data_IF_892807865321
#
_entry.id   IF_892807865321
#
_cell.length_a   1.000
_cell.length_b   1.000
_cell.length_c   1.000
_cell.angle_alpha   90.00
_cell.angle_beta   90.00
_cell.angle_gamma   90.00
#
_symmetry.space_group_name_H-M   'P 1'
#
loop_
_entity.id
_entity.type
_entity.pdbx_description
1 polymer ?
#
# COMPACT_ATOMS: atom_id res chain seq x y z
N UNK A 1 -8.46 -15.53 13.71
CA UNK A 1 -8.15 -14.72 14.64
C UNK A 1 -9.11 -13.44 13.52
N UNK A 2 -10.08 -12.44 14.02
CA UNK A 2 -10.93 -11.46 13.40
C UNK A 2 -9.59 -10.71 13.57
N UNK A 3 -8.88 -10.16 12.68
CA UNK A 3 -8.47 -8.98 12.42
C UNK A 3 -9.20 -7.74 12.61
N UNK A 4 -8.63 -7.33 13.37
CA UNK A 4 -9.16 -5.94 13.97
C UNK A 4 -9.64 -4.56 12.84
N UNK A 5 -10.36 -3.97 12.86
CA UNK A 5 -10.59 -2.62 11.37
C UNK A 5 -9.82 -1.55 13.03
N UNK A 6 -8.86 -0.61 12.02
CA UNK A 6 -8.02 0.39 12.07
C UNK A 6 -9.01 1.51 11.55
N UNK A 7 -9.34 2.77 11.93
CA UNK A 7 -10.30 4.06 11.54
C UNK A 7 -8.62 4.73 11.12
N UNK A 8 -8.52 5.29 9.63
CA UNK A 8 -7.76 6.65 9.89
C UNK A 8 -8.81 7.65 9.09
N UNK A 9 -8.30 8.80 9.54
CA UNK A 9 -8.78 9.62 9.10
C UNK A 9 -7.87 10.28 7.55
N UNK A 10 -8.91 10.59 6.90
CA UNK A 10 -8.62 10.68 5.11
C UNK A 10 -8.45 12.24 5.07
N UNK A 11 -9.18 12.74 5.38
CA UNK A 11 -9.26 14.61 5.14
C UNK A 11 -10.34 14.97 5.49
N UNK A 12 -10.83 16.22 5.12
CA UNK A 12 -11.51 17.32 5.53
C UNK A 12 -13.29 16.65 4.72
N UNK A 13 -14.57 16.69 5.53
CA UNK A 13 -15.53 16.46 5.07
C UNK A 13 -16.22 17.00 3.74
N UNK A 14 -15.13 18.31 3.44
CA UNK A 14 -15.06 18.61 1.95
C UNK A 14 -14.34 18.73 0.82
N UNK A 15 -13.53 17.95 1.32
CA UNK A 15 -12.15 17.07 0.37
C UNK A 15 -12.64 17.41 -0.89
N UNK A 16 -13.80 16.60 -1.52
CA UNK A 16 -13.85 16.46 -2.52
C UNK A 16 -15.58 16.96 -2.95
N UNK A 17 -15.70 17.22 -4.30
CA UNK A 17 -17.17 17.46 -4.21
C UNK A 17 -18.01 15.97 -4.99
N UNK A 18 -19.29 16.53 -4.45
CA UNK A 18 -20.14 14.89 -5.24
C UNK A 18 -19.97 15.16 -6.82
N UNK A 19 -19.63 13.40 -7.13
CA UNK A 19 -19.08 13.01 -8.34
C UNK A 19 -17.62 13.60 -8.51
N UNK A 20 -16.64 13.20 -7.58
CA UNK A 20 -15.22 13.30 -7.86
C UNK A 20 -15.09 12.14 -7.32
N UNK A 21 -13.62 11.72 -7.66
CA UNK A 21 -12.79 10.74 -6.84
C UNK A 21 -11.55 11.21 -6.79
N UNK A 22 -10.78 10.39 -5.82
CA UNK A 22 -9.60 10.75 -5.40
C UNK A 22 -8.86 9.75 -4.69
N UNK A 23 -7.14 10.09 -4.69
CA UNK A 23 -6.79 8.92 -4.19
C UNK A 23 -6.23 9.55 -2.57
N UNK A 24 -6.67 8.74 -2.11
CA UNK A 24 -6.12 9.02 -0.19
C UNK A 24 -5.48 7.88 0.33
N UNK A 25 -4.84 7.96 1.31
CA UNK A 25 -3.81 7.09 2.01
C UNK A 25 -4.63 6.16 3.45
N UNK A 26 -4.98 5.58 3.20
CA UNK A 26 -5.53 4.70 4.80
C UNK A 26 -4.36 3.58 5.20
N UNK A 27 -3.56 3.95 6.36
CA UNK A 27 -2.11 3.19 6.35
C UNK A 27 -1.64 3.05 5.44
N UNK A 28 -1.58 1.71 4.78
CA UNK A 28 -0.57 1.07 3.98
C UNK A 28 -1.44 1.00 2.84
N UNK A 29 -2.83 1.57 3.00
CA UNK A 29 -3.78 0.94 1.72
C UNK A 29 -3.85 2.30 0.56
N UNK A 30 -3.59 2.34 -0.63
CA UNK A 30 -4.30 3.27 -1.39
C UNK A 30 -5.83 3.17 -1.80
N UNK A 31 -6.31 4.11 -1.55
CA UNK A 31 -8.04 3.87 -1.23
C UNK A 31 -8.25 4.94 -2.61
N UNK A 32 -9.40 4.26 -3.33
CA UNK A 32 -9.72 5.43 -4.80
C UNK A 32 -11.40 5.79 -3.78
N UNK A 33 -11.20 7.17 -3.18
CA UNK A 33 -12.53 8.00 -2.21
C UNK A 33 -13.08 8.64 -3.33
N UNK A 34 -14.13 8.44 -3.26
CA UNK A 34 -15.52 9.02 -4.20
C UNK A 34 -16.53 9.41 -3.23
N UNK A 35 -16.95 10.35 -3.84
CA UNK A 35 -18.31 10.89 -3.32
C UNK A 35 -19.72 10.78 -3.98
N UNK A 36 -20.58 9.76 -4.03
CA UNK A 36 -21.84 10.12 -4.90
C UNK A 36 -22.90 11.00 -4.23
N UNK A 37 -23.68 11.48 -5.22
CA UNK A 37 -24.87 12.02 -4.72
C UNK A 37 -25.71 11.33 -2.90
N UNK A 38 -25.44 10.18 -2.87
CA UNK A 38 -26.16 9.77 -1.41
C UNK A 38 -25.15 9.14 -0.63
N UNK A 39 -23.94 9.00 -0.95
CA UNK A 39 -22.79 8.46 0.07
C UNK A 39 -21.62 9.04 -0.33
N UNK A 40 -20.40 8.47 0.64
CA UNK A 40 -18.99 8.09 0.31
C UNK A 40 -18.92 6.50 -0.12
N UNK A 41 -18.25 6.22 -1.13
CA UNK A 41 -17.63 5.14 -0.99
C UNK A 41 -15.96 5.03 -1.35
N UNK A 42 -15.73 4.06 -0.67
CA UNK A 42 -14.06 4.12 -0.51
C UNK A 42 -13.45 2.14 -1.07
N UNK A 43 -12.89 2.39 -2.23
CA UNK A 43 -12.52 0.79 -3.24
C UNK A 43 -10.69 0.97 -2.91
N UNK A 44 -10.33 -0.27 -3.09
CA UNK A 44 -8.97 -0.37 -3.44
C UNK A 44 -8.34 0.56 -4.99
N UNK A 45 -7.53 1.12 -4.40
CA UNK A 45 -7.01 2.15 -5.85
C UNK A 45 -6.62 1.27 -7.21
N UNK A 46 -6.26 -0.06 -7.02
CA UNK A 46 -5.66 -0.73 -7.35
C UNK A 46 -6.71 -1.41 -8.49
N UNK A 47 -6.79 -1.25 -9.39
CA UNK A 47 -7.64 -1.94 -10.39
C UNK A 47 -7.60 -3.37 -10.67
N UNK A 48 -8.36 -4.27 -10.51
CA UNK A 48 -7.92 -6.04 -10.69
C UNK A 48 -7.97 -6.76 -11.99
N UNK A 49 -8.55 -5.42 -13.04
CA UNK A 49 -8.33 -6.23 -13.91
C UNK A 49 -6.94 -5.74 -14.60
N UNK A 50 -5.97 -4.75 -14.70
CA UNK A 50 -4.46 -4.96 -15.06
C UNK A 50 -4.00 -3.49 -14.09
N UNK A 51 -4.38 -3.38 -12.85
CA UNK A 51 -3.99 -2.81 -11.74
C UNK A 51 -3.87 -1.07 -11.92
N UNK A 52 -4.62 -0.51 -12.89
CA UNK A 52 -5.12 0.72 -13.06
C UNK A 52 -5.70 1.77 -11.66
N UNK A 53 -5.06 3.04 -11.92
CA UNK A 53 -5.64 3.66 -10.69
C UNK A 53 -6.68 4.10 -10.98
N UNK A 54 -7.72 3.63 -9.56
CA UNK A 54 -9.21 3.83 -9.77
C UNK A 54 -9.17 5.35 -9.26
N UNK A 55 -8.91 5.86 -8.60
CA UNK A 55 -9.06 7.35 -7.80
C UNK A 55 -8.01 8.49 -9.07
N UNK A 56 -7.87 8.01 -9.95
CA UNK A 56 -7.55 8.60 -11.33
C UNK A 56 -8.85 8.63 -12.40
N UNK A 57 -9.92 7.90 -11.63
CA UNK A 57 -10.87 7.59 -12.52
C UNK A 57 -11.98 8.38 -12.47
N UNK A 58 -13.18 8.30 -13.50
CA UNK A 58 -14.47 9.17 -13.61
C UNK A 58 -15.50 8.42 -12.90
N UNK A 59 -16.31 9.32 -11.86
CA UNK A 59 -17.39 8.75 -11.84
C UNK A 59 -18.72 9.30 -12.45
N UNK A 60 -19.06 8.40 -12.97
CA UNK A 60 -20.16 8.55 -14.46
C UNK A 60 -21.46 8.10 -13.88
N UNK A 61 -22.75 7.94 -13.88
CA UNK A 61 -23.78 7.33 -13.86
C UNK A 61 -24.21 6.25 -12.30
N UNK A 62 -23.43 6.46 -11.89
CA UNK A 62 -23.09 6.14 -10.54
C UNK A 62 -21.75 5.00 -10.56
N UNK A 63 -21.52 4.57 -11.42
CA UNK A 63 -20.04 3.95 -11.75
C UNK A 63 -18.48 4.60 -11.95
N UNK A 64 -17.77 4.19 -11.02
CA UNK A 64 -16.12 4.29 -10.91
C UNK A 64 -15.57 3.61 -12.33
N UNK A 65 -15.43 4.57 -12.99
CA UNK A 65 -14.79 4.22 -14.47
C UNK A 65 -13.15 4.06 -14.33
N UNK A 66 -12.80 3.10 -14.62
CA UNK A 66 -11.07 3.10 -14.73
C UNK A 66 -10.46 3.87 -15.93
N UNK A 67 -9.80 4.93 -15.57
CA UNK A 67 -9.03 5.19 -16.82
C UNK A 67 -8.17 4.17 -17.51
N UNK A 68 -7.91 3.27 -17.37
CA UNK A 68 -6.68 2.82 -18.53
C UNK A 68 -7.46 2.07 -19.34
N UNK A 69 -8.37 1.18 -18.74
CA UNK A 69 -9.91 0.57 -19.94
C UNK A 69 -11.10 0.67 -19.76
N UNK A 70 -11.60 1.78 -19.20
CA UNK A 70 -13.33 1.69 -18.96
C UNK A 70 -13.75 0.44 -18.11
N UNK A 71 -12.90 0.07 -17.38
CA UNK A 71 -13.90 -0.93 -16.51
C UNK A 71 -14.69 0.09 -15.15
N UNK A 72 -15.71 -0.67 -15.26
CA UNK A 72 -16.96 -0.26 -14.51
C UNK A 72 -17.02 -0.76 -12.94
N UNK A 73 -16.91 -0.14 -11.88
CA UNK A 73 -16.94 -0.68 -10.80
C UNK A 73 -18.15 0.35 -9.99
N UNK A 74 -18.68 -0.50 -8.79
CA UNK A 74 -19.82 0.11 -8.43
C UNK A 74 -18.61 0.99 -6.78
N UNK A 75 -18.87 2.23 -7.00
CA UNK A 75 -17.67 3.31 -6.02
C UNK A 75 -17.89 2.53 -4.15
N UNK A 76 -19.05 1.99 -4.18
CA UNK A 76 -19.13 1.58 -2.40
C UNK A 76 -19.10 0.22 -1.75
N UNK A 77 -19.45 -1.01 -2.98
CA UNK A 77 -19.45 -2.02 -3.09
C UNK A 77 -18.08 -2.80 -3.37
N UNK A 78 -17.69 -2.33 -4.93
CA UNK A 78 -16.36 -2.76 -5.58
C UNK A 78 -16.96 -3.57 -6.50
N UNK A 79 -18.35 -3.84 -6.24
CA UNK A 79 -18.64 -5.46 -7.53
C UNK A 79 -18.76 -4.66 -9.05
N UNK A 80 -18.36 -5.12 -10.14
CA UNK A 80 -18.82 -5.01 -11.62
C UNK A 80 -20.32 -4.95 -11.77
N UNK A 81 -20.73 -4.68 -13.19
CA UNK A 81 -22.03 -4.37 -13.89
C UNK A 81 -22.11 -5.87 -14.31
N UNK A 82 -23.01 -6.59 -14.34
CA UNK A 82 -23.28 -7.96 -14.94
C UNK A 82 -22.71 -9.41 -14.48
N UNK A 83 -22.40 -10.32 -15.57
CA UNK A 83 -21.55 -11.46 -15.15
C UNK A 83 -20.32 -11.42 -15.00
N UNK A 84 -19.77 -10.30 -14.51
CA UNK A 84 -18.07 -10.80 -14.86
C UNK A 84 -17.54 -10.47 -12.86
N UNK A 85 -16.73 -11.58 -13.06
CA UNK A 85 -16.13 -11.95 -11.44
C UNK A 85 -15.25 -10.85 -10.83
N UNK A 86 -14.68 -10.14 -11.83
CA UNK A 86 -13.93 -9.25 -10.78
C UNK A 86 -14.58 -7.87 -10.10
N UNK A 87 -13.78 -8.14 -8.50
CA UNK A 87 -14.44 -7.44 -7.78
C UNK A 87 -13.09 -6.31 -6.98
N UNK A 88 -13.19 -5.00 -6.56
CA UNK A 88 -12.32 -4.74 -6.03
C UNK A 88 -12.72 -4.69 -4.12
N UNK A 89 -11.93 -4.77 -3.66
CA UNK A 89 -11.93 -4.65 -2.23
C UNK A 89 -12.86 -3.30 -1.84
N UNK A 90 -13.80 -3.26 -0.84
CA UNK A 90 -14.46 -2.11 -0.78
C UNK A 90 -13.63 -2.09 0.81
N UNK A 91 -14.21 -0.19 1.49
CA UNK A 91 -13.66 -0.41 2.84
C UNK A 91 -15.06 0.74 3.34
N UNK A 92 -14.81 0.39 4.66
CA UNK A 92 -16.45 1.21 5.52
C UNK A 92 -15.68 2.52 5.46
N UNK A 93 -16.34 3.43 5.35
CA UNK A 93 -16.24 5.28 5.60
C UNK A 93 -17.20 5.71 6.29
N UNK A 94 -16.49 6.39 7.32
CA UNK A 94 -17.59 7.52 8.30
C UNK A 94 -17.25 9.04 8.02
N UNK A 95 -17.98 9.74 7.90
CA UNK A 95 -18.10 10.93 8.21
C UNK A 95 -18.16 11.54 9.44
N UNK A 96 -17.16 11.99 10.04
CA UNK A 96 -17.23 12.43 11.50
C UNK A 96 -16.98 14.09 11.47
N UNK A 97 -17.70 14.57 12.51
CA UNK A 97 -17.20 16.23 12.47
C UNK A 97 -15.73 16.85 12.50
N UNK A 98 -14.73 15.90 12.62
CA UNK A 98 -13.64 16.52 12.48
C UNK A 98 -12.59 16.01 10.75
N UNK A 99 -13.58 15.05 9.81
CA UNK A 99 -13.35 14.60 9.20
C UNK A 99 -14.14 13.19 8.18
N UNK A 100 -13.63 12.84 7.09
CA UNK A 100 -13.71 11.18 6.33
C UNK A 100 -12.56 10.68 6.99
N UNK A 101 -13.03 9.59 7.33
CA UNK A 101 -12.22 8.28 8.17
C UNK A 101 -12.78 7.04 7.14
N UNK A 102 -11.90 5.96 6.53
CA UNK A 102 -12.14 4.68 6.31
C UNK A 102 -11.54 3.93 7.27
N UNK A 103 -12.07 2.68 7.36
CA UNK A 103 -11.72 1.50 8.24
C UNK A 103 -11.24 0.36 7.27
N UNK A 104 -10.04 0.57 7.53
CA UNK A 104 -9.18 -0.59 6.97
C UNK A 104 -8.38 -1.28 7.83
N UNK A 105 -8.39 -3.37 7.09
CA UNK A 105 -7.62 -4.21 7.98
C UNK A 105 -6.17 -3.95 7.71
N UNK A 106 -5.58 -3.77 8.28
CA UNK A 106 -3.69 -3.48 8.57
C UNK A 106 -3.83 -5.07 9.09
N UNK A 107 -2.60 -5.17 8.31
CA UNK A 107 -1.81 -6.93 8.41
C UNK A 107 -1.22 -6.66 9.76
N UNK A 108 -1.26 -7.88 10.61
CA UNK A 108 -0.71 -7.66 12.09
C UNK A 108 0.97 -7.58 11.79
N UNK A 109 1.66 -6.83 12.48
CA UNK A 109 2.89 -6.71 12.24
C UNK A 109 3.51 -8.30 12.36
N UNK A 110 4.20 -8.79 11.54
CA UNK A 110 4.60 -10.20 11.97
C UNK A 110 6.52 -10.11 12.65
N UNK A 111 6.26 -10.13 13.92
CA UNK A 111 7.32 -10.14 14.38
C UNK A 111 8.53 -11.60 14.02
N UNK A 112 7.80 -12.27 13.33
CA UNK A 112 9.06 -14.01 13.15
C UNK A 112 8.38 -13.79 11.09
N UNK A 113 9.09 -14.02 10.65
CA UNK A 113 9.75 -14.07 9.23
C UNK A 113 10.23 -15.15 9.09
N UNK A 114 9.70 -15.45 7.60
CA UNK A 114 10.82 -17.06 7.23
C UNK A 114 12.52 -16.19 7.24
N UNK A 115 12.43 -14.98 6.90
CA UNK A 115 13.47 -14.07 6.29
C UNK A 115 14.12 -13.72 8.01
N UNK A 116 13.50 -13.87 9.00
CA UNK A 116 14.09 -13.39 10.01
C UNK A 116 14.64 -14.51 10.59
N UNK A 117 13.97 -15.80 10.93
CA UNK A 117 14.61 -17.16 10.85
C UNK A 117 15.99 -17.40 10.12
N UNK A 118 15.97 -17.37 9.05
CA UNK A 118 17.09 -16.87 8.20
C UNK A 118 17.82 -16.46 8.66
N UNK A 119 18.23 -15.35 8.60
CA UNK A 119 19.27 -14.21 9.80
C UNK A 119 19.58 -14.46 11.11
N UNK A 120 18.86 -15.42 11.97
CA UNK A 120 18.94 -16.12 13.20
C UNK A 120 20.21 -17.43 12.91
N UNK A 121 19.72 -18.05 12.03
CA UNK A 121 20.49 -19.13 11.59
C UNK A 121 22.06 -18.04 10.84
N UNK A 122 21.72 -17.79 10.25
CA UNK A 122 23.35 -16.66 9.69
C UNK A 122 24.19 -16.38 11.07
N UNK A 123 23.50 -15.74 11.82
CA UNK A 123 24.27 -15.24 13.29
C UNK A 123 24.59 -16.23 14.05
N UNK A 124 23.77 -17.41 14.44
CA UNK A 124 24.09 -18.67 14.64
C UNK A 124 25.53 -19.01 14.13
N UNK A 125 25.52 -19.08 12.69
CA UNK A 125 26.30 -19.82 11.86
C UNK A 125 27.59 -18.88 11.85
N UNK A 126 27.76 -17.61 12.51
CA UNK A 126 28.99 -16.71 12.78
C UNK A 126 29.19 -15.59 11.94
N UNK A 127 27.98 -15.53 11.52
CA UNK A 127 27.89 -14.26 9.91
C UNK A 127 27.48 -12.72 11.02
N UNK A 128 28.26 -11.94 11.42
CA UNK A 128 28.97 -11.00 11.82
C UNK A 128 28.83 -9.60 11.66
N UNK A 129 28.45 -9.59 10.08
CA UNK A 129 28.76 -8.49 9.12
C UNK A 129 28.03 -8.80 7.77
N UNK A 130 26.70 -7.82 6.94
CA UNK A 130 26.38 -8.01 6.07
C UNK A 130 26.65 -6.84 5.47
N UNK A 131 26.97 -6.94 4.09
CA UNK A 131 26.71 -5.63 2.44
C UNK A 131 26.42 -6.20 1.74
N UNK A 132 25.41 -4.89 1.07
CA UNK A 132 24.06 -5.94 0.09
C UNK A 132 23.38 -4.87 -0.35
N UNK A 133 23.12 -4.68 -1.37
CA UNK A 133 21.92 -3.73 -2.04
C UNK A 133 20.67 -4.05 -1.59
N UNK A 134 20.05 -3.26 -0.91
CA UNK A 134 18.47 -3.15 -1.14
C UNK A 134 17.57 -3.16 -1.91
N UNK A 135 16.66 -3.70 -2.30
CA UNK A 135 15.48 -3.78 -3.24
C UNK A 135 14.30 -4.42 -2.88
N UNK A 136 13.41 -4.19 -3.59
CA UNK A 136 11.83 -4.29 -3.87
C UNK A 136 12.19 -6.11 -3.56
N UNK A 137 12.47 -7.00 -4.57
CA UNK A 137 13.13 -8.21 -4.25
C UNK A 137 13.45 -9.18 -3.40
N UNK A 138 14.17 -8.45 -1.97
CA UNK A 138 14.89 -8.79 -0.92
C UNK A 138 14.05 -7.98 0.63
N UNK A 139 13.17 -7.17 0.23
CA UNK A 139 12.94 -6.11 1.10
C UNK A 139 12.68 -7.03 2.33
N UNK A 140 11.96 -8.16 2.88
CA UNK A 140 11.73 -8.44 4.02
C UNK A 140 13.33 -9.12 4.85
N UNK A 141 14.20 -9.79 3.68
CA UNK A 141 15.33 -9.89 4.21
C UNK A 141 16.59 -8.80 4.66
N UNK A 142 16.11 -7.77 3.93
CA UNK A 142 17.32 -6.72 4.57
C UNK A 142 16.29 -5.86 6.03
N UNK A 143 15.12 -6.35 6.42
CA UNK A 143 15.05 -5.53 6.92
C UNK A 143 14.74 -6.50 8.18
N UNK A 144 14.82 -8.06 7.83
CA UNK A 144 15.25 -8.89 9.10
C UNK A 144 16.67 -8.45 9.23
N UNK A 145 17.61 -8.60 8.55
CA UNK A 145 19.07 -7.77 8.98
C UNK A 145 18.90 -6.29 9.42
N UNK A 146 18.43 -5.73 9.57
CA UNK A 146 17.85 -4.61 10.12
C UNK A 146 17.98 -4.53 11.36
N UNK A 147 16.78 -5.52 11.67
CA UNK A 147 16.49 -5.92 13.12
C UNK A 147 17.31 -6.81 13.79
N UNK A 148 18.19 -7.34 13.11
CA UNK A 148 19.39 -8.05 13.94
C UNK A 148 20.30 -7.39 13.92
N UNK A 149 20.79 -6.18 13.21
CA UNK A 149 21.59 -5.19 13.78
C UNK A 149 21.31 -4.16 14.74
N UNK A 150 19.61 -3.92 15.26
CA UNK A 150 19.88 -3.15 15.88
C UNK A 150 18.99 -3.83 17.25
N UNK A 151 19.30 -5.21 17.20
CA UNK A 151 19.79 -5.82 18.52
C UNK A 151 21.09 -5.97 18.92
N UNK A 152 22.26 -5.36 17.81
CA UNK A 152 23.13 -5.57 17.80
C UNK A 152 23.72 -7.02 17.55
N UNK A 153 22.74 -7.53 16.85
CA UNK A 153 23.93 -9.43 16.78
C UNK A 153 24.70 -9.41 15.53
N UNK A 154 24.44 -8.53 14.61
CA UNK A 154 25.17 -8.49 13.35
C UNK A 154 25.40 -6.73 13.07
N UNK A 155 26.33 -6.51 12.06
CA UNK A 155 26.31 -5.08 11.54
C UNK A 155 25.78 -4.91 10.11
N UNK A 156 24.70 -4.79 9.49
CA UNK A 156 24.31 -4.62 8.30
C UNK A 156 24.61 -2.83 7.39
N UNK A 157 25.67 -3.12 6.35
CA UNK A 157 25.69 -1.99 5.90
C UNK A 157 24.75 -2.06 4.42
N UNK A 158 23.39 -1.77 4.75
CA UNK A 158 22.91 -1.68 3.05
C UNK A 158 23.33 -0.02 2.35
N UNK A 159 23.10 -0.41 0.95
CA UNK A 159 23.04 0.27 0.24
C UNK A 159 21.49 0.45 -0.99
N UNK A 160 21.34 1.63 -0.89
CA UNK A 160 20.40 1.68 -2.26
C UNK A 160 20.79 1.86 -3.48
N UNK A 161 19.97 1.74 -4.37
CA UNK A 161 20.53 1.59 -5.87
C UNK A 161 20.49 2.71 -6.36
N UNK A 162 19.48 4.07 -5.89
CA UNK A 162 20.78 5.27 -6.45
C UNK A 162 21.95 5.66 -5.64
N UNK A 163 22.12 5.28 -4.50
CA UNK A 163 23.58 5.34 -4.08
C UNK A 163 25.14 4.45 -5.10
N UNK A 164 24.17 3.70 -5.46
CA UNK A 164 25.16 2.29 -6.22
C UNK A 164 25.64 3.28 -7.34
N UNK A 165 24.44 3.68 -7.89
CA UNK A 165 24.29 4.68 -9.11
C UNK A 165 25.50 5.76 -9.01
N UNK A 166 24.90 6.64 -8.35
CA UNK A 166 25.58 7.77 -7.84
C UNK A 166 27.48 7.91 -7.83
N UNK A 167 27.54 6.46 -6.80
CA UNK A 167 29.11 6.06 -6.92
C UNK A 167 30.06 5.59 -7.89
N UNK A 168 29.09 5.36 -8.73
CA UNK A 168 29.58 4.84 -10.25
C UNK A 168 29.67 5.36 -10.97
N UNK A 169 28.75 6.56 -11.08
CA UNK A 169 28.83 7.83 -11.97
C UNK A 169 29.95 8.73 -11.53
N UNK A 170 29.97 9.22 -10.36
CA UNK A 170 31.01 9.71 -9.18
C UNK A 170 32.59 9.21 -9.95
N UNK A 171 32.41 8.09 -9.96
CA UNK A 171 33.75 7.35 -10.32
C UNK A 171 34.62 7.14 -11.86
N UNK A 172 33.18 7.52 -12.52
CA UNK A 172 33.21 7.70 -13.68
C UNK A 172 33.96 9.33 -14.42
N UNK A 173 33.56 10.31 -13.14
CA UNK A 173 34.16 11.89 -13.62
C UNK A 173 35.85 11.60 -13.15
N UNK A 174 36.19 10.98 -12.96
CA UNK A 174 37.88 10.96 -12.56
C UNK A 174 38.80 9.80 -14.14
#
# INVERSE_FOLDING_TARGET
MTRELTWFRVGAPDMIDIGEVTVVQAGHHAVALSRTEQTWGAIANRCPHQGGPLGEGLLEDCWLICPWHGWEYDPVSGETPGPFDDRVDSYDVEVRSDGVYVAVREPEEHDETLMTQLVDRLVEGGVDSVFGMVGHSNLGFADALRAAELAGDLRFIGIRHEGAASFAASAYGK
#
